data_IF_430925008806
#
_entry.id   IF_430925008806
#
_cell.length_a   1.000
_cell.length_b   1.000
_cell.length_c   1.000
_cell.angle_alpha   90.00
_cell.angle_beta   90.00
_cell.angle_gamma   90.00
#
_symmetry.space_group_name_H-M   'P 1'
#
loop_
_entity.id
_entity.type
_entity.pdbx_description
1 polymer ?
#
# COMPACT_ATOMS: atom_id res chain seq x y z
N UNK A 1 60.24 -8.94 -6.07
CA UNK A 1 59.77 -7.40 -6.20
C UNK A 1 58.55 -7.09 -5.16
N UNK A 2 59.22 -6.16 -4.52
CA UNK A 2 57.39 -5.96 -3.35
C UNK A 2 56.91 -5.48 -3.89
N UNK A 3 55.45 -6.02 -3.33
CA UNK A 3 54.32 -5.76 -3.39
C UNK A 3 54.01 -4.23 -3.48
N UNK A 4 54.02 -3.33 -3.78
CA UNK A 4 53.25 -2.45 -3.59
C UNK A 4 51.79 -2.07 -2.99
N UNK A 5 52.18 -1.77 -1.45
CA UNK A 5 50.75 -1.70 -0.91
C UNK A 5 49.57 -0.45 -1.08
N UNK A 6 48.92 -0.82 -2.03
CA UNK A 6 47.58 0.61 -2.68
C UNK A 6 47.77 1.60 -1.34
N UNK A 7 47.48 2.81 -1.17
CA UNK A 7 47.63 4.26 -0.30
C UNK A 7 46.25 4.52 0.16
N UNK A 8 45.29 3.89 -0.88
CA UNK A 8 44.09 4.01 -0.63
C UNK A 8 43.17 3.10 -0.86
N UNK A 9 42.00 2.85 -0.59
CA UNK A 9 40.64 2.12 -1.01
C UNK A 9 40.36 2.41 -2.43
N UNK A 10 39.90 1.52 -3.13
CA UNK A 10 39.62 2.13 -5.14
C UNK A 10 37.78 2.30 -4.62
N UNK A 11 37.91 2.89 -6.33
CA UNK A 11 36.57 3.88 -5.69
C UNK A 11 35.77 3.00 -5.76
N UNK A 12 35.00 1.51 -6.30
CA UNK A 12 33.75 0.65 -5.97
C UNK A 12 33.97 0.71 -4.62
N UNK A 13 35.11 0.54 -3.82
CA UNK A 13 34.74 -0.02 -2.35
C UNK A 13 34.58 1.43 -1.38
N UNK A 14 34.92 2.44 -1.91
CA UNK A 14 34.60 3.75 -1.41
C UNK A 14 32.89 4.30 -1.52
N UNK A 15 32.54 3.83 -2.78
CA UNK A 15 31.09 3.89 -3.49
C UNK A 15 30.09 3.30 -2.37
N UNK A 16 30.62 1.76 -2.34
CA UNK A 16 30.11 0.89 -1.82
C UNK A 16 30.02 1.09 -0.20
N UNK A 17 30.76 1.58 0.17
CA UNK A 17 31.22 2.16 1.71
C UNK A 17 30.06 3.01 2.07
N UNK A 18 30.52 4.42 1.41
CA UNK A 18 29.59 5.45 1.90
C UNK A 18 28.14 4.80 1.78
N UNK A 19 27.81 4.50 0.08
CA UNK A 19 26.09 3.97 0.20
C UNK A 19 25.63 3.11 1.33
N UNK A 20 26.30 2.38 2.50
CA UNK A 20 25.44 1.33 2.84
C UNK A 20 25.67 1.97 4.02
N UNK A 21 26.99 3.12 4.49
CA UNK A 21 26.64 3.92 5.77
C UNK A 21 25.74 4.89 5.81
N UNK A 22 25.49 5.59 4.98
CA UNK A 22 24.61 6.65 4.95
C UNK A 22 22.99 5.73 4.51
N UNK A 23 22.44 5.04 4.16
CA UNK A 23 21.16 3.91 4.16
C UNK A 23 20.98 3.84 5.45
N UNK A 24 22.04 2.63 6.34
CA UNK A 24 21.95 2.08 7.48
C UNK A 24 21.72 3.41 8.26
N UNK A 25 22.46 4.89 8.59
CA UNK A 25 21.78 5.82 8.81
C UNK A 25 20.59 6.51 8.98
N UNK A 26 20.50 6.48 7.64
CA UNK A 26 18.91 6.71 7.48
C UNK A 26 18.22 5.53 7.84
N UNK A 27 18.13 4.31 7.85
CA UNK A 27 17.18 2.77 8.78
C UNK A 27 17.34 3.45 9.98
N UNK A 28 18.42 3.48 10.71
CA UNK A 28 18.23 3.65 12.25
C UNK A 28 17.42 4.81 12.47
N UNK A 29 17.49 6.22 12.15
CA UNK A 29 16.64 7.24 12.39
C UNK A 29 15.54 6.80 12.14
N UNK A 30 14.95 6.51 10.68
CA UNK A 30 13.17 6.01 10.40
C UNK A 30 12.89 5.09 10.88
N UNK A 31 13.51 3.88 11.72
CA UNK A 31 13.17 3.30 12.33
C UNK A 31 12.62 3.75 13.94
N UNK A 32 13.74 4.62 14.65
CA UNK A 32 13.47 5.13 15.51
C UNK A 32 12.07 6.40 15.95
N UNK A 33 11.51 6.60 14.67
CA UNK A 33 10.83 7.75 14.59
C UNK A 33 9.66 7.09 14.20
N UNK A 34 9.40 6.08 13.27
CA UNK A 34 8.16 5.35 12.58
C UNK A 34 8.03 4.81 13.81
N UNK A 35 8.38 3.90 15.00
CA UNK A 35 7.88 3.15 16.04
C UNK A 35 7.87 4.39 17.18
N UNK A 36 7.79 5.62 17.58
CA UNK A 36 7.29 6.73 17.99
C UNK A 36 5.77 6.91 17.39
N UNK A 37 5.33 6.73 16.32
CA UNK A 37 4.33 7.24 16.00
C UNK A 37 3.17 6.26 16.52
N UNK A 38 1.62 7.17 16.29
CA UNK A 38 0.56 5.88 16.80
C UNK A 38 0.58 4.72 15.57
N UNK A 39 -0.36 4.10 16.22
CA UNK A 39 -0.37 2.53 15.54
C UNK A 39 -1.55 3.07 14.52
N UNK A 40 -2.41 4.03 14.44
CA UNK A 40 -3.63 4.33 13.45
C UNK A 40 -3.13 5.14 12.67
N UNK A 41 -1.72 6.12 13.01
CA UNK A 41 -1.25 6.97 12.12
C UNK A 41 -0.37 6.38 10.38
N UNK A 42 -1.27 6.72 9.47
CA UNK A 42 -0.96 6.29 8.14
C UNK A 42 0.62 6.35 7.77
N UNK A 43 1.25 7.27 8.29
CA UNK A 43 2.78 7.88 7.84
C UNK A 43 3.46 6.50 8.55
N UNK A 44 3.14 5.82 9.96
CA UNK A 44 3.49 4.65 10.43
C UNK A 44 3.69 3.24 9.11
N UNK A 45 2.77 3.09 8.76
CA UNK A 45 2.67 1.85 7.73
C UNK A 45 3.89 2.52 6.53
N UNK A 46 3.28 3.97 5.99
CA UNK A 46 4.59 4.00 4.62
C UNK A 46 5.83 3.82 5.10
N UNK A 47 6.14 4.48 6.38
CA UNK A 47 8.12 4.71 6.72
C UNK A 47 8.06 2.94 7.45
N UNK A 48 7.43 2.37 7.44
CA UNK A 48 7.86 0.61 7.56
C UNK A 48 7.93 0.10 6.61
N UNK A 49 7.25 0.13 5.32
CA UNK A 49 7.74 -0.32 4.24
C UNK A 49 9.32 -0.16 3.46
N UNK A 50 9.27 1.38 3.48
CA UNK A 50 10.20 1.85 3.14
C UNK A 50 11.38 1.74 4.10
N UNK A 51 11.28 1.47 5.59
CA UNK A 51 12.27 0.98 6.05
C UNK A 51 12.68 -0.39 5.94
N UNK A 52 11.67 -1.92 5.09
CA UNK A 52 11.65 -2.66 5.07
C UNK A 52 12.26 -2.74 3.51
N UNK A 53 12.51 -1.71 2.45
CA UNK A 53 13.30 -1.77 1.12
C UNK A 53 14.08 -1.60 1.35
N UNK A 54 14.56 -0.58 2.10
CA UNK A 54 15.91 -0.26 2.04
C UNK A 54 16.85 -1.27 3.31
N UNK A 55 15.82 -1.91 3.83
CA UNK A 55 16.72 -2.97 4.55
C UNK A 55 17.52 -4.08 4.15
N UNK A 56 16.29 -4.33 3.16
CA UNK A 56 16.34 -5.03 1.93
C UNK A 56 17.83 -5.37 1.56
N UNK A 57 17.45 -3.59 0.52
CA UNK A 57 18.77 -3.02 -0.48
C UNK A 57 19.85 -3.50 0.65
N UNK A 58 19.91 -2.85 1.57
CA UNK A 58 21.40 -3.44 2.43
C UNK A 58 22.12 -4.59 2.20
N UNK A 59 20.34 -5.84 2.69
CA UNK A 59 21.06 -7.02 2.66
C UNK A 59 21.41 -7.79 1.27
N UNK A 60 21.38 -6.74 -0.03
CA UNK A 60 21.90 -6.98 -1.04
C UNK A 60 23.23 -6.45 -1.50
N UNK A 61 23.55 -5.09 -1.14
CA UNK A 61 24.83 -4.55 -1.03
C UNK A 61 25.84 -4.94 -0.63
N UNK A 62 25.59 -5.50 0.98
CA UNK A 62 26.60 -6.03 1.95
C UNK A 62 27.15 -7.34 1.29
N UNK A 63 26.56 -7.98 1.05
CA UNK A 63 27.40 -9.34 -0.16
C UNK A 63 28.63 -8.89 -1.18
N UNK A 64 27.77 -8.15 -1.72
CA UNK A 64 29.00 -7.02 -2.89
C UNK A 64 29.63 -6.28 -2.65
N UNK A 65 29.50 -6.04 -1.60
CA UNK A 65 31.05 -5.11 -0.98
C UNK A 65 32.07 -6.31 -0.20
N UNK A 66 31.12 -7.66 0.39
CA UNK A 66 31.74 -8.70 0.98
C UNK A 66 32.97 -9.45 -0.28
N UNK A 67 32.56 -9.38 -1.16
CA UNK A 67 33.27 -10.45 -2.38
C UNK A 67 33.68 -9.18 -3.04
N UNK A 68 33.76 -8.06 -2.90
CA UNK A 68 34.86 -6.98 -3.32
C UNK A 68 36.10 -7.07 -2.60
N UNK A 69 35.85 -6.63 -1.21
CA UNK A 69 36.74 -7.02 -0.11
C UNK A 69 37.92 -8.26 -0.55
N UNK A 70 36.92 -9.46 -0.93
CA UNK A 70 37.81 -11.06 -0.69
C UNK A 70 38.70 -10.70 -1.80
N UNK A 71 37.93 -9.94 -2.89
CA UNK A 71 38.75 -10.25 -4.17
C UNK A 71 39.88 -8.84 -4.47
N UNK A 72 39.71 -7.65 -3.64
CA UNK A 72 40.72 -6.88 -3.96
C UNK A 72 41.64 -6.77 -2.58
N UNK A 73 42.60 -6.23 -2.65
CA UNK A 73 43.64 -5.83 -1.47
C UNK A 73 43.32 -4.35 -1.24
N UNK A 74 43.19 -5.02 0.42
CA UNK A 74 42.84 -3.54 1.04
C UNK A 74 44.32 -2.94 1.23
N UNK A 75 44.44 -0.98 1.49
CA UNK A 75 45.42 -0.57 2.13
C UNK A 75 46.19 -1.36 3.46
N UNK A 76 47.44 -1.57 3.64
CA UNK A 76 47.75 -2.09 4.52
C UNK A 76 47.46 -1.13 5.91
N UNK A 77 47.53 -1.48 7.60
CA UNK A 77 47.54 -0.58 8.68
C UNK A 77 48.77 -0.03 8.78
N UNK A 78 48.46 1.12 9.33
CA UNK A 78 49.76 2.30 9.77
C UNK A 78 50.84 1.01 10.48
N UNK A 79 51.86 1.40 10.38
CA UNK A 79 52.86 0.42 10.49
C UNK A 79 53.23 0.96 12.54
N UNK A 80 53.11 1.83 12.78
CA UNK A 80 53.40 2.32 14.11
C UNK A 80 52.30 2.42 14.80
N UNK A 81 51.00 1.26 14.45
CA UNK A 81 49.91 1.08 15.59
C UNK A 81 49.65 0.12 16.75
N UNK A 82 49.68 0.05 17.50
CA UNK A 82 49.61 -1.38 18.60
C UNK A 82 48.86 -1.91 18.11
N UNK A 83 49.27 -3.64 18.33
CA UNK A 83 48.93 -4.82 17.90
C UNK A 83 47.15 -4.52 18.44
N UNK A 84 46.87 -4.34 19.60
CA UNK A 84 45.22 -4.25 19.80
C UNK A 84 44.47 -3.00 19.14
N UNK A 85 44.96 -2.34 18.51
CA UNK A 85 44.41 -1.33 17.28
C UNK A 85 44.09 -2.17 16.10
N UNK A 86 45.09 -3.13 15.74
CA UNK A 86 44.92 -4.24 14.76
C UNK A 86 43.95 -5.28 14.77
N UNK A 87 43.39 -5.52 16.13
CA UNK A 87 42.32 -6.42 16.50
C UNK A 87 41.19 -6.23 16.68
N UNK A 88 41.41 -4.86 17.41
CA UNK A 88 40.16 -3.98 17.44
C UNK A 88 39.20 -3.71 15.79
N UNK A 89 40.18 -3.18 15.04
CA UNK A 89 40.32 -2.84 13.93
C UNK A 89 39.10 -4.25 13.39
N UNK A 90 39.71 -5.21 13.48
CA UNK A 90 39.44 -6.54 12.85
C UNK A 90 38.29 -7.24 13.36
N UNK A 91 38.15 -6.99 14.56
CA UNK A 91 36.73 -7.03 15.34
C UNK A 91 35.52 -6.53 14.98
N UNK A 92 36.40 -4.82 14.76
CA UNK A 92 34.75 -4.48 14.84
C UNK A 92 34.30 -4.69 13.17
N UNK A 93 35.32 -5.16 11.84
CA UNK A 93 34.81 -5.21 10.68
C UNK A 93 33.96 -6.40 10.33
N UNK A 94 34.60 -7.59 11.40
CA UNK A 94 33.91 -8.90 11.24
C UNK A 94 32.47 -8.58 12.19
N UNK A 95 32.38 -7.76 13.28
CA UNK A 95 31.26 -7.11 13.71
C UNK A 95 30.11 -6.57 12.85
N UNK A 96 30.44 -5.84 12.12
CA UNK A 96 29.82 -4.81 11.34
C UNK A 96 29.03 -5.99 9.77
N UNK A 97 29.85 -6.69 9.49
CA UNK A 97 29.71 -7.71 8.56
C UNK A 97 28.28 -8.89 8.76
N UNK A 98 28.64 -9.04 10.35
CA UNK A 98 27.85 -9.77 10.94
C UNK A 98 26.05 -8.77 11.28
N UNK A 99 26.73 -7.91 11.68
CA UNK A 99 24.93 -7.29 12.55
C UNK A 99 24.63 -6.67 10.87
N UNK A 100 25.28 -6.13 9.55
CA UNK A 100 24.43 -5.58 8.65
C UNK A 100 23.50 -6.58 7.79
N UNK A 101 24.12 -8.02 8.53
CA UNK A 101 23.51 -9.44 7.76
C UNK A 101 21.86 -9.60 8.76
N UNK A 102 22.43 -9.50 10.05
CA UNK A 102 21.54 -10.26 10.95
C UNK A 102 20.64 -9.17 11.46
N UNK A 103 20.66 -7.83 11.35
CA UNK A 103 19.84 -6.85 11.69
C UNK A 103 18.55 -6.98 10.75
N UNK A 104 18.63 -7.02 9.39
CA UNK A 104 18.00 -7.14 7.86
C UNK A 104 17.04 -8.52 8.20
N UNK A 105 18.19 -9.80 8.35
CA UNK A 105 17.56 -11.02 8.52
C UNK A 105 16.75 -11.14 9.43
N UNK A 106 16.84 -10.57 10.29
CA UNK A 106 15.84 -10.59 11.68
C UNK A 106 14.76 -9.83 11.57
N UNK A 107 14.91 -9.03 10.98
CA UNK A 107 13.37 -8.40 10.30
C UNK A 107 12.60 -8.84 9.44
N UNK A 108 13.30 -9.40 8.33
CA UNK A 108 12.59 -10.15 7.32
C UNK A 108 11.81 -11.52 7.83
N UNK A 109 12.23 -12.34 8.76
CA UNK A 109 12.28 -13.23 9.64
C UNK A 109 10.57 -13.02 10.39
N UNK A 110 10.90 -11.54 11.26
CA UNK A 110 9.94 -10.98 12.37
C UNK A 110 8.66 -10.80 11.16
N UNK A 111 8.68 -9.68 10.46
CA UNK A 111 7.41 -9.67 9.59
C UNK A 111 6.59 -10.53 8.63
N UNK A 112 7.99 -11.94 8.32
CA UNK A 112 7.48 -13.31 7.96
C UNK A 112 6.57 -14.04 8.78
N UNK A 113 7.19 -14.03 10.06
CA UNK A 113 5.80 -13.96 11.25
C UNK A 113 5.03 -13.71 11.49
N UNK A 114 4.38 -12.57 11.28
CA UNK A 114 3.53 -11.51 11.84
C UNK A 114 2.11 -12.30 11.60
N UNK A 115 1.86 -11.93 12.76
CA UNK A 115 0.39 -12.15 12.89
C UNK A 115 -0.70 -11.56 12.09
N UNK A 116 -0.33 -10.83 11.36
CA UNK A 116 -0.74 -9.50 10.78
C UNK A 116 -0.94 -9.47 8.93
N UNK A 117 -0.31 -10.58 8.80
CA UNK A 117 0.22 -10.88 7.64
C UNK A 117 0.20 -9.71 6.55
N UNK A 118 0.31 -8.40 6.82
CA UNK A 118 0.78 -7.32 6.05
C UNK A 118 1.90 -8.01 5.01
N UNK A 119 1.54 -7.82 3.17
CA UNK A 119 2.61 -7.94 2.03
C UNK A 119 3.82 -6.53 2.89
N UNK A 120 4.67 -7.61 2.55
CA UNK A 120 6.20 -6.63 2.19
C UNK A 120 6.16 -6.12 0.92
N UNK A 121 6.23 -4.81 0.09
CA UNK A 121 6.05 -4.43 -0.79
C UNK A 121 7.56 -3.31 -0.94
N UNK A 122 8.36 -3.66 -1.94
CA UNK A 122 9.95 -3.44 -1.99
C UNK A 122 9.07 -1.87 -2.68
N UNK A 123 9.86 -0.58 -2.63
CA UNK A 123 9.21 0.73 -3.26
C UNK A 123 7.43 0.63 -3.31
N UNK A 124 6.81 0.04 -2.26
CA UNK A 124 5.46 0.21 -2.12
C UNK A 124 4.42 -0.45 -3.53
N UNK A 125 5.84 -0.99 -4.19
CA UNK A 125 4.90 -1.47 -5.59
C UNK A 125 5.25 -3.19 -6.09
N UNK A 126 6.32 -3.66 -5.36
CA UNK A 126 6.97 -4.73 -5.89
C UNK A 126 6.56 -5.81 -4.57
N UNK A 127 5.90 -6.72 -4.90
CA UNK A 127 5.62 -7.96 -3.61
C UNK A 127 7.30 -8.43 -3.06
N UNK A 128 7.48 -8.61 -2.21
CA UNK A 128 8.58 -9.16 -1.61
C UNK A 128 8.18 -10.57 -0.58
N UNK A 129 8.37 -11.62 -1.05
CA UNK A 129 7.93 -12.95 -0.23
C UNK A 129 8.63 -12.87 1.24
N UNK A 130 7.56 -13.85 1.68
CA UNK A 130 7.75 -13.66 3.25
C UNK A 130 8.94 -15.41 3.35
N UNK A 131 9.79 -15.46 3.93
CA UNK A 131 10.60 -16.79 4.35
C UNK A 131 9.78 -17.77 4.88
N UNK A 132 10.17 -18.87 4.12
CA UNK A 132 9.33 -19.89 4.46
C UNK A 132 10.27 -20.73 5.62
N UNK A 133 10.13 -21.10 6.92
CA UNK A 133 8.46 -22.06 7.05
C UNK A 133 7.75 -20.87 8.08
N UNK A 134 7.99 -19.73 7.85
CA UNK A 134 7.43 -18.77 8.88
C UNK A 134 6.07 -18.48 8.69
N UNK A 135 5.48 -17.95 7.46
CA UNK A 135 4.24 -17.94 7.85
C UNK A 135 3.15 -18.88 8.01
N UNK A 136 3.92 -20.39 7.68
CA UNK A 136 3.13 -21.66 8.13
C UNK A 136 3.02 -22.54 9.67
N UNK A 137 3.81 -21.78 10.08
CA UNK A 137 3.76 -21.67 11.62
C UNK A 137 3.10 -21.68 12.68
N UNK A 138 2.04 -22.46 13.12
CA UNK A 138 0.86 -22.38 13.87
C UNK A 138 1.00 -21.49 15.58
N UNK A 139 2.45 -21.01 15.77
CA UNK A 139 2.94 -20.16 16.75
C UNK A 139 3.56 -18.40 16.46
N UNK A 140 2.34 -17.97 15.09
CA UNK A 140 3.56 -16.82 14.60
C UNK A 140 3.82 -15.47 16.03
N UNK A 141 2.97 -15.34 16.47
CA UNK A 141 2.99 -14.16 17.08
C UNK A 141 4.58 -14.68 18.38
N UNK A 142 4.62 -15.64 19.32
CA UNK A 142 5.72 -16.42 19.79
C UNK A 142 7.38 -16.04 18.92
N UNK A 143 7.07 -16.09 17.30
CA UNK A 143 8.56 -15.99 16.51
C UNK A 143 8.14 -14.32 16.27
N UNK A 144 7.20 -13.91 15.94
CA UNK A 144 7.08 -12.27 15.87
C UNK A 144 7.84 -11.72 17.08
N UNK A 145 7.14 -11.82 18.05
CA UNK A 145 7.94 -10.67 19.56
C UNK A 145 9.45 -11.40 19.81
N UNK A 146 9.95 -12.69 19.56
CA UNK A 146 11.33 -12.99 19.11
C UNK A 146 12.19 -12.38 18.63
N UNK A 147 11.95 -12.48 17.25
CA UNK A 147 12.85 -11.76 15.95
C UNK A 147 12.30 -10.10 16.51
N UNK A 148 11.26 -9.70 16.81
CA UNK A 148 11.76 -8.25 17.44
C UNK A 148 12.54 -7.83 18.33
N UNK A 149 12.29 -8.28 19.02
CA UNK A 149 13.68 -8.63 20.25
C UNK A 149 14.92 -8.43 19.63
N UNK A 150 15.76 -9.80 19.01
CA UNK A 150 16.37 -9.98 18.70
C UNK A 150 16.96 -8.68 17.23
N UNK A 151 15.57 -8.37 16.64
CA UNK A 151 16.08 -7.00 15.49
C UNK A 151 15.89 -5.88 16.68
N UNK A 152 15.75 -5.60 17.61
CA UNK A 152 16.10 -4.36 18.58
C UNK A 152 17.31 -4.53 19.47
N UNK A 153 18.11 -5.50 19.73
CA UNK A 153 18.63 -5.57 20.33
C UNK A 153 20.26 -5.70 19.28
N UNK A 154 20.10 -6.31 18.04
CA UNK A 154 20.94 -6.33 16.96
C UNK A 154 21.30 -4.97 16.65
N UNK A 155 19.83 -4.26 16.35
CA UNK A 155 20.05 -2.46 15.97
C UNK A 155 20.85 -2.05 17.17
N UNK A 156 20.73 -2.43 18.17
CA UNK A 156 21.30 -1.38 19.63
C UNK A 156 22.66 -1.53 19.63
N UNK A 157 23.09 -2.69 19.09
CA UNK A 157 24.67 -3.44 19.21
C UNK A 157 25.33 -2.66 17.92
N UNK A 158 24.34 -2.94 16.69
CA UNK A 158 24.82 -2.11 15.45
C UNK A 158 25.54 -0.59 15.79
N UNK A 159 24.51 0.80 16.23
CA UNK A 159 24.43 2.18 16.69
C UNK A 159 25.86 2.05 17.18
N UNK A 160 25.58 1.22 18.65
CA UNK A 160 27.31 1.01 19.50
C UNK A 160 28.21 1.18 18.69
N UNK A 161 28.25 0.19 18.10
CA UNK A 161 29.08 -0.37 17.02
C UNK A 161 30.14 1.07 15.86
N UNK A 162 28.67 1.74 15.44
CA UNK A 162 28.32 2.65 14.63
C UNK A 162 29.42 4.13 15.13
N UNK A 163 28.97 3.75 16.35
CA UNK A 163 29.14 5.44 17.40
C UNK A 163 30.93 5.01 17.34
N UNK A 164 31.33 3.92 17.76
CA UNK A 164 32.76 3.48 17.98
C UNK A 164 33.41 3.46 17.02
N UNK A 165 33.17 2.93 15.94
CA UNK A 165 33.73 3.26 14.59
C UNK A 165 34.10 4.57 14.31
N UNK A 166 32.85 5.36 14.12
CA UNK A 166 33.06 6.79 13.83
C UNK A 166 34.32 7.32 14.72
N UNK A 167 33.64 7.33 16.15
CA UNK A 167 35.29 7.91 17.10
C UNK A 167 36.18 7.53 16.76
N UNK A 168 36.31 5.90 16.44
CA UNK A 168 37.80 5.50 16.04
C UNK A 168 38.60 6.24 14.92
N UNK A 169 37.71 6.43 13.81
CA UNK A 169 37.87 7.08 12.35
C UNK A 169 38.46 8.60 12.75
N UNK A 170 37.62 9.41 13.29
CA UNK A 170 37.97 10.33 14.01
C UNK A 170 38.66 10.44 14.96
N UNK A 171 39.17 10.10 15.84
CA UNK A 171 40.89 9.61 16.57
C UNK A 171 41.59 9.65 15.24
N UNK A 172 41.57 8.70 14.69
CA UNK A 172 42.86 8.35 14.22
C UNK A 172 43.23 9.47 13.57
N UNK A 173 41.99 10.93 12.65
CA UNK A 173 42.44 11.67 12.01
C UNK A 173 42.53 12.57 12.63
N UNK A 174 42.12 13.21 13.98
CA UNK A 174 42.46 14.50 14.80
C UNK A 174 43.79 14.23 15.28
N UNK A 175 43.66 13.11 16.42
CA UNK A 175 44.41 12.81 17.25
C UNK A 175 46.15 12.26 17.26
N UNK A 176 45.64 10.86 16.17
CA UNK A 176 46.93 10.07 15.67
C UNK A 176 47.22 10.63 14.44
N UNK A 177 46.72 12.23 13.60
CA UNK A 177 46.84 12.66 12.39
C UNK A 177 47.82 11.24 11.21
N UNK A 178 46.93 10.44 11.50
CA UNK A 178 47.36 9.48 10.53
C UNK A 178 46.11 9.48 9.36
N UNK A 179 46.56 8.71 8.02
CA UNK A 179 45.62 8.56 6.92
C UNK A 179 44.50 7.67 7.16
N UNK A 180 44.06 6.38 7.97
CA UNK A 180 42.98 5.96 8.16
C UNK A 180 41.89 6.27 7.67
N UNK A 181 40.97 7.16 8.19
CA UNK A 181 40.00 8.47 7.57
C UNK A 181 39.89 8.43 5.87
N UNK A 182 40.98 9.26 5.49
CA UNK A 182 41.66 9.63 4.16
C UNK A 182 41.27 8.15 3.45
N UNK A 183 41.80 7.36 3.48
CA UNK A 183 41.56 5.82 2.61
C UNK A 183 41.08 5.24 2.58
N UNK A 184 39.54 5.96 3.18
CA UNK A 184 38.07 5.50 2.44
C UNK A 184 37.47 6.86 2.44
N UNK A 185 37.53 8.28 1.60
CA UNK A 185 37.06 9.55 1.39
C UNK A 185 37.10 9.04 0.00
N UNK A 186 35.74 9.82 -0.86
CA UNK A 186 35.70 10.03 -1.73
C UNK A 186 37.13 10.75 -2.37
N UNK A 187 37.61 10.35 -3.49
CA UNK A 187 38.76 11.05 -4.24
C UNK A 187 37.62 11.95 -5.58
N UNK A 188 37.63 13.45 -5.60
CA UNK A 188 36.90 14.04 -6.25
C UNK A 188 37.61 14.13 -7.42
N UNK A 189 39.01 13.82 -7.54
CA UNK A 189 40.10 13.95 -8.85
C UNK A 189 39.41 12.60 -9.78
N UNK A 190 39.13 11.15 -9.31
CA UNK A 190 38.74 10.35 -9.81
C UNK A 190 37.78 10.32 -10.91
N UNK A 191 37.96 10.25 -12.10
CA UNK A 191 36.95 9.78 -13.39
C UNK A 191 36.38 8.51 -13.00
N UNK A 192 36.93 7.56 -12.51
CA UNK A 192 36.48 6.45 -12.18
C UNK A 192 35.11 6.64 -11.19
N UNK A 193 35.49 6.94 -10.37
CA UNK A 193 34.79 7.65 -9.12
C UNK A 193 33.21 8.19 -9.33
N UNK A 194 33.59 9.79 -10.35
CA UNK A 194 32.36 10.33 -10.83
C UNK A 194 31.79 9.32 -11.96
N UNK A 195 32.39 8.26 -12.66
CA UNK A 195 31.50 7.44 -13.35
C UNK A 195 30.75 6.36 -13.13
N UNK A 196 31.32 6.02 -11.66
CA UNK A 196 30.45 5.04 -11.27
C UNK A 196 29.15 5.57 -10.19
N UNK A 197 29.86 6.55 -9.61
CA UNK A 197 28.68 7.70 -8.90
C UNK A 197 27.54 7.69 -9.75
N UNK A 198 27.75 8.94 -11.21
CA UNK A 198 26.95 9.16 -11.71
C UNK A 198 25.91 7.44 -12.35
N UNK A 199 26.74 6.98 -12.99
CA UNK A 199 25.85 5.64 -13.43
C UNK A 199 24.65 5.36 -12.56
N UNK A 200 25.38 5.07 -10.68
CA UNK A 200 24.01 4.70 -10.28
C UNK A 200 23.10 5.71 -10.12
N UNK A 201 23.77 6.80 -10.06
CA UNK A 201 22.48 7.71 -9.79
C UNK A 201 21.76 8.03 -10.96
N UNK A 202 21.96 7.66 -12.50
CA UNK A 202 21.21 7.72 -13.79
C UNK A 202 20.39 6.31 -13.48
N UNK A 203 20.77 5.18 -13.00
CA UNK A 203 19.99 3.92 -12.66
C UNK A 203 19.19 4.13 -12.06
N UNK A 204 19.02 4.79 -10.77
CA UNK A 204 18.24 5.00 -9.81
C UNK A 204 17.25 6.19 -9.85
N UNK A 205 17.44 6.77 -10.91
CA UNK A 205 16.81 7.90 -11.38
C UNK A 205 15.35 7.22 -13.04
N UNK A 206 16.08 6.53 -13.32
CA UNK A 206 15.55 5.86 -14.50
C UNK A 206 14.80 4.89 -13.63
N UNK A 207 14.90 3.85 -12.63
CA UNK A 207 14.06 3.48 -11.97
C UNK A 207 12.85 3.58 -11.27
N UNK A 208 13.05 5.05 -10.18
CA UNK A 208 12.71 6.25 -10.04
C UNK A 208 11.54 6.48 -10.53
N UNK A 209 11.74 6.71 -11.99
CA UNK A 209 10.81 7.37 -13.18
C UNK A 209 10.14 6.09 -13.65
N UNK A 210 10.40 5.29 -13.62
CA UNK A 210 9.54 3.79 -13.70
C UNK A 210 9.00 3.32 -12.71
N UNK A 211 8.97 3.21 -11.51
CA UNK A 211 8.25 3.13 -10.30
C UNK A 211 6.88 4.18 -10.24
N UNK A 212 7.74 5.39 -10.73
CA UNK A 212 6.29 6.62 -10.57
C UNK A 212 5.56 6.50 -11.75
N UNK A 213 5.81 5.63 -13.16
CA UNK A 213 4.79 5.61 -14.26
C UNK A 213 4.15 4.14 -13.72
N UNK A 214 4.74 3.24 -13.14
CA UNK A 214 4.08 1.71 -13.13
C UNK A 214 2.78 2.65 -11.80
N UNK A 215 3.17 3.04 -11.03
CA UNK A 215 2.52 3.12 -9.87
C UNK A 215 1.10 4.50 -10.81
N UNK A 216 1.47 5.45 -11.49
CA UNK A 216 0.54 6.53 -11.94
C UNK A 216 -0.52 5.35 -12.88
N UNK A 217 -0.21 4.48 -13.71
CA UNK A 217 -0.79 3.66 -14.39
C UNK A 217 -1.80 2.41 -13.43
N UNK A 218 -1.45 2.04 -12.29
CA UNK A 218 -1.94 1.59 -11.46
C UNK A 218 -2.66 2.20 -10.48
N UNK A 219 -2.94 3.15 -10.40
CA UNK A 219 -3.54 4.29 -9.68
C UNK A 219 -4.83 5.33 -10.45
N UNK A 220 -4.93 4.63 -12.08
CA UNK A 220 -5.90 5.14 -12.88
C UNK A 220 -7.30 4.11 -12.49
N UNK A 221 -8.16 4.44 -12.83
CA UNK A 221 -9.43 3.80 -12.14
C UNK A 221 -9.91 3.26 -13.21
N UNK A 222 -9.72 1.50 -13.18
CA UNK A 222 -9.99 0.14 -13.96
C UNK A 222 -11.01 0.22 -14.28
N UNK A 223 -12.43 0.87 -13.62
CA UNK A 223 -13.54 1.10 -14.32
C UNK A 223 -14.68 2.22 -13.88
N UNK A 224 -14.53 2.56 -15.33
CA UNK A 224 -15.56 3.65 -15.46
C UNK A 224 -16.79 3.14 -15.92
N UNK A 225 -18.33 2.30 -15.76
CA UNK A 225 -19.59 2.93 -16.29
C UNK A 225 -19.75 4.06 -16.44
N UNK A 226 -20.64 4.39 -17.78
CA UNK A 226 -21.55 5.61 -17.63
C UNK A 226 -22.22 5.42 -18.65
N UNK A 227 -24.09 5.39 -18.57
CA UNK A 227 -25.14 6.00 -19.22
C UNK A 227 -26.25 4.41 -19.37
N UNK A 228 -25.65 3.23 -19.79
CA UNK A 228 -26.40 2.32 -20.03
C UNK A 228 -26.84 1.26 -19.01
N UNK A 229 -27.45 1.42 -17.90
CA UNK A 229 -27.34 0.69 -16.44
C UNK A 229 -29.06 0.57 -16.80
N UNK A 230 -28.99 -0.83 -17.09
CA UNK A 230 -30.56 -1.34 -16.34
C UNK A 230 -31.08 -1.29 -14.81
N UNK A 231 -32.52 -0.52 -14.82
CA UNK A 231 -32.27 -0.78 -13.22
C UNK A 231 -34.08 -1.03 -13.37
N UNK A 232 -34.59 -2.13 -12.54
CA UNK A 232 -35.57 -2.46 -12.27
C UNK A 232 -36.13 -2.78 -10.93
N UNK A 233 -37.38 -2.46 -10.63
CA UNK A 233 -38.13 -2.14 -9.36
C UNK A 233 -38.85 -3.71 -9.32
N UNK A 234 -39.23 -4.12 -7.87
CA UNK A 234 -40.52 -5.41 -7.86
C UNK A 234 -41.07 -4.96 -6.57
N UNK A 235 -42.02 -4.75 -6.58
CA UNK A 235 -43.34 -4.38 -5.64
C UNK A 235 -44.58 -5.69 -5.89
N UNK A 236 -45.07 -6.32 -4.81
CA UNK A 236 -46.04 -7.23 -4.45
C UNK A 236 -47.24 -6.43 -4.29
N UNK A 237 -48.44 -6.10 -5.78
CA UNK A 237 -48.82 -5.78 -5.62
C UNK A 237 -50.58 -6.74 -5.88
N UNK A 238 -51.23 -6.91 -5.36
CA UNK A 238 -52.77 -7.71 -4.66
C UNK A 238 -52.00 -9.33 -4.39
N UNK A 239 -50.55 -9.72 -4.10
CA UNK A 239 -50.41 -11.12 -4.00
C UNK A 239 -49.37 -11.05 -5.16
N UNK A 240 -49.20 -10.51 -6.47
CA UNK A 240 -48.73 -10.95 -7.74
C UNK A 240 -47.54 -9.82 -7.45
N UNK A 241 -45.81 -10.76 -7.84
CA UNK A 241 -44.93 -9.12 -8.25
C UNK A 241 -45.60 -8.37 -9.14
N UNK A 242 -45.85 -7.02 -9.13
CA UNK A 242 -45.41 -5.97 -10.29
C UNK A 242 -44.09 -5.76 -10.19
N UNK A 243 -43.64 -5.65 -11.48
CA UNK A 243 -42.17 -5.11 -12.49
C UNK A 243 -42.00 -4.12 -12.85
N UNK A 244 -41.53 -2.87 -12.56
CA UNK A 244 -41.00 -1.88 -13.01
C UNK A 244 -39.80 -1.67 -13.59
N UNK A 245 -39.29 -0.57 -14.75
CA UNK A 245 -38.06 -0.58 -15.31
C UNK A 245 -37.68 0.89 -15.49
N UNK A 246 -37.04 1.51 -15.40
CA UNK A 246 -36.19 2.84 -15.55
C UNK A 246 -35.68 2.86 -17.01
N UNK A 247 -36.11 3.26 -17.83
CA UNK A 247 -35.11 4.04 -19.21
C UNK A 247 -34.26 5.13 -19.57
N UNK A 248 -34.17 5.97 -19.07
CA UNK A 248 -32.96 6.83 -18.41
C UNK A 248 -32.70 6.78 -17.16
N UNK A 249 -31.36 6.43 -17.16
CA UNK A 249 -30.44 6.23 -15.71
C UNK A 249 -28.78 6.77 -16.05
N UNK A 250 -28.26 7.58 -15.34
CA UNK A 250 -26.89 7.90 -15.36
C UNK A 250 -26.31 7.30 -14.47
N UNK A 251 -25.62 6.40 -14.22
CA UNK A 251 -25.38 6.05 -13.12
C UNK A 251 -23.60 5.53 -13.73
N UNK A 252 -22.62 6.40 -12.35
CA UNK A 252 -21.08 6.15 -12.81
C UNK A 252 -20.53 4.97 -11.56
N UNK A 253 -20.19 4.47 -11.57
CA UNK A 253 -19.39 3.77 -11.05
C UNK A 253 -17.87 3.68 -11.04
N UNK A 254 -16.97 3.67 -10.06
CA UNK A 254 -15.92 4.02 -10.60
C UNK A 254 -15.38 3.21 -9.33
N UNK A 255 -14.58 2.34 -9.32
CA UNK A 255 -13.50 1.19 -8.70
C UNK A 255 -12.25 1.33 -9.20
N UNK A 256 -11.48 1.83 -7.59
CA UNK A 256 -9.88 1.62 -7.44
C UNK A 256 -9.41 0.94 -7.05
N UNK A 257 -8.33 0.96 -8.07
CA UNK A 257 -7.54 -0.49 -7.68
C UNK A 257 -6.40 -0.68 -6.67
N UNK A 258 -6.55 0.52 -5.79
CA UNK A 258 -5.17 0.82 -4.83
C UNK A 258 -5.67 1.35 -3.72
N UNK A 259 -6.78 2.47 -3.90
CA UNK A 259 -6.77 3.25 -3.04
C UNK A 259 -8.59 2.96 -2.90
N UNK A 260 -9.29 2.25 -1.48
CA UNK A 260 -10.67 1.75 -1.65
C UNK A 260 -10.73 3.59 -1.43
N UNK A 261 -10.84 4.21 -0.84
CA UNK A 261 -10.93 6.00 -0.87
C UNK A 261 -11.52 6.36 -2.20
N UNK A 262 -11.01 5.89 -3.07
CA UNK A 262 -11.47 6.02 -4.76
C UNK A 262 -12.60 5.62 -5.20
N UNK A 263 -13.48 4.72 -4.84
CA UNK A 263 -14.20 3.85 -4.97
C UNK A 263 -15.28 4.74 -4.66
N UNK A 264 -16.27 4.62 -5.81
CA UNK A 264 -17.64 5.72 -5.77
C UNK A 264 -18.77 4.95 -6.79
N UNK A 265 -19.94 5.19 -6.20
CA UNK A 265 -21.19 4.84 -7.21
C UNK A 265 -21.94 5.89 -6.90
N UNK A 266 -22.74 6.31 -7.78
CA UNK A 266 -23.48 8.11 -8.32
C UNK A 266 -24.38 7.49 -9.04
N UNK A 267 -25.64 7.37 -8.57
CA UNK A 267 -26.73 7.27 -9.96
C UNK A 267 -27.79 8.03 -9.62
N UNK A 268 -28.28 8.91 -10.85
CA UNK A 268 -29.37 9.52 -11.03
C UNK A 268 -30.53 8.81 -12.28
N UNK A 269 -31.97 8.66 -11.26
CA UNK A 269 -32.64 7.83 -12.07
C UNK A 269 -33.57 9.05 -12.52
N UNK A 270 -33.93 8.95 -13.87
CA UNK A 270 -35.34 10.21 -14.29
C UNK A 270 -36.47 9.77 -14.36
N UNK A 271 -37.38 9.98 -12.80
CA UNK A 271 -38.59 9.51 -13.02
C UNK A 271 -39.43 9.22 -13.36
N UNK A 272 -39.77 9.95 -14.75
CA UNK A 272 -40.70 10.67 -15.81
C UNK A 272 -40.35 9.08 -16.89
N UNK A 273 -39.59 8.38 -16.76
CA UNK A 273 -38.92 6.83 -17.18
C UNK A 273 -39.60 5.97 -16.92
N UNK A 274 -39.93 5.97 -15.51
CA UNK A 274 -40.64 4.43 -15.19
C UNK A 274 -41.60 4.40 -15.84
N UNK A 275 -41.75 3.06 -15.80
CA UNK A 275 -42.95 2.26 -16.34
C UNK A 275 -43.00 0.70 -15.62
N UNK A 276 -44.27 0.54 -15.73
CA UNK A 276 -44.48 -1.42 -15.27
C UNK A 276 -45.34 -2.00 -15.96
N UNK A 277 -44.71 -3.28 -15.63
CA UNK A 277 -46.11 -4.40 -16.33
C UNK A 277 -47.16 -4.82 -16.04
N UNK A 278 -47.98 -3.41 -14.97
CA UNK A 278 -49.29 -4.13 -14.64
C UNK A 278 -49.97 -2.67 -14.76
N UNK A 279 -50.83 -2.45 -16.13
CA UNK A 279 -51.49 -1.20 -16.75
C UNK A 279 -51.75 -0.43 -15.54
N UNK A 280 -52.24 -0.56 -14.40
CA UNK A 280 -53.52 0.22 -13.47
C UNK A 280 -52.05 0.66 -12.60
N UNK A 281 -50.65 0.06 -12.37
CA UNK A 281 -50.16 0.59 -11.31
C UNK A 281 -49.60 1.68 -12.09
N UNK A 282 -48.79 1.41 -13.55
CA UNK A 282 -48.38 2.36 -14.62
C UNK A 282 -49.50 3.49 -14.85
N UNK A 283 -50.60 3.77 -15.00
CA UNK A 283 -51.44 4.66 -14.54
C UNK A 283 -51.23 5.57 -13.82
N UNK A 284 -50.68 5.50 -12.43
CA UNK A 284 -50.75 6.50 -11.30
C UNK A 284 -49.14 5.88 -10.63
N UNK A 285 -48.29 5.79 -11.22
CA UNK A 285 -47.09 5.81 -10.91
C UNK A 285 -46.34 7.32 -10.66
N UNK A 286 -46.85 8.18 -11.74
CA UNK A 286 -46.07 9.51 -11.41
C UNK A 286 -47.03 10.62 -10.73
N UNK A 287 -48.20 10.01 -9.87
CA UNK A 287 -49.14 10.66 -9.26
C UNK A 287 -48.42 11.42 -7.93
N UNK A 288 -49.10 12.14 -7.37
CA UNK A 288 -48.55 12.80 -6.21
C UNK A 288 -48.52 11.93 -4.78
N UNK A 289 -49.51 10.64 -4.66
CA UNK A 289 -48.90 9.78 -3.42
C UNK A 289 -47.70 8.85 -3.69
N UNK A 290 -47.59 8.51 -4.63
CA UNK A 290 -46.32 8.00 -5.92
C UNK A 290 -44.88 8.19 -5.99
N UNK A 291 -44.73 8.53 -7.37
CA UNK A 291 -43.51 9.71 -7.23
C UNK A 291 -43.35 10.79 -7.32
N UNK A 292 -44.47 11.54 -6.96
CA UNK A 292 -45.19 12.86 -7.47
C UNK A 292 -43.88 13.74 -8.50
N UNK A 293 -43.88 13.68 -10.06
CA UNK A 293 -42.76 13.87 -10.64
C UNK A 293 -42.61 15.40 -11.07
N UNK A 294 -43.85 16.08 -10.75
CA UNK A 294 -44.40 17.72 -10.63
C UNK A 294 -43.26 17.93 -10.03
N UNK A 295 -42.77 17.59 -8.49
CA UNK A 295 -41.95 17.98 -7.57
C UNK A 295 -40.55 17.62 -7.63
N UNK A 296 -40.50 16.02 -7.92
CA UNK A 296 -39.38 15.13 -7.62
C UNK A 296 -39.33 14.56 -8.77
N UNK A 297 -38.37 14.87 -10.38
CA UNK A 297 -38.04 14.46 -10.99
C UNK A 297 -36.88 13.49 -11.10
N UNK A 298 -36.65 13.68 -10.18
CA UNK A 298 -35.46 12.61 -10.00
C UNK A 298 -35.61 11.71 -8.81
N UNK A 299 -34.81 10.55 -8.75
CA UNK A 299 -34.31 9.69 -7.76
C UNK A 299 -32.40 9.43 -7.60
N UNK A 300 -32.24 9.64 -6.42
CA UNK A 300 -30.33 9.65 -6.54
C UNK A 300 -30.05 8.37 -5.26
N UNK A 301 -28.74 7.93 -5.91
CA UNK A 301 -28.17 7.32 -4.70
C UNK A 301 -26.89 7.85 -5.16
N UNK A 302 -26.50 8.07 -3.90
CA UNK A 302 -24.65 8.48 -3.83
C UNK A 302 -23.49 7.58 -2.43
N UNK A 303 -23.06 6.64 -3.08
CA UNK A 303 -22.33 5.70 -1.81
C UNK A 303 -21.39 6.91 -1.08
N UNK A 304 -20.99 6.37 -0.05
CA UNK A 304 -20.01 7.01 1.22
C UNK A 304 -18.70 6.19 1.55
N UNK A 305 -19.41 4.63 0.89
CA UNK A 305 -18.70 3.78 1.14
C UNK A 305 -18.41 2.71 0.86
N UNK A 306 -17.19 2.09 -0.10
CA UNK A 306 -17.33 0.84 -1.11
C UNK A 306 -16.11 0.07 -0.64
N UNK A 307 -16.65 -0.95 -0.04
CA UNK A 307 -15.24 -2.06 0.35
C UNK A 307 -15.33 -3.13 -0.05
N UNK A 308 -14.16 -3.67 -0.64
CA UNK A 308 -13.85 -5.57 -0.97
C UNK A 308 -13.98 -5.97 0.01
N UNK A 309 -15.04 -7.28 -0.16
CA UNK A 309 -15.29 -8.03 1.01
C UNK A 309 -15.28 -9.43 0.31
N UNK A 310 -15.06 -9.93 -0.70
CA UNK A 310 -14.39 -11.08 -1.73
C UNK A 310 -14.24 -11.33 -2.88
N UNK A 311 -13.39 -11.76 -3.57
CA UNK A 311 -13.18 -12.29 -5.31
C UNK A 311 -14.13 -11.57 -5.82
N UNK A 312 -14.10 -10.00 -6.60
CA UNK A 312 -15.38 -9.58 -7.41
C UNK A 312 -16.36 -9.45 -6.72
N UNK A 313 -16.23 -9.07 -5.84
CA UNK A 313 -17.53 -8.42 -4.84
C UNK A 313 -17.23 -7.42 -3.66
N UNK A 314 -18.16 -6.49 -3.56
CA UNK A 314 -18.02 -5.17 -3.04
C UNK A 314 -19.41 -5.62 -2.10
N UNK A 315 -19.21 -4.37 -0.69
CA UNK A 315 -20.22 -3.61 0.04
C UNK A 315 -20.13 -2.78 -0.40
N UNK A 316 -21.59 -2.06 -0.41
CA UNK A 316 -21.59 -0.97 -0.50
C UNK A 316 -22.33 -0.20 0.26
N UNK A 317 -22.10 1.24 1.32
CA UNK A 317 -23.12 2.12 1.95
C UNK A 317 -23.15 3.40 1.31
N UNK A 318 -24.52 3.46 1.32
CA UNK A 318 -24.95 4.97 0.91
C UNK A 318 -25.92 5.42 1.01
N UNK A 319 -26.38 6.43 0.86
CA UNK A 319 -27.76 7.45 0.77
C UNK A 319 -28.66 7.38 -0.34
N UNK A 320 -29.85 6.59 -0.28
CA UNK A 320 -30.85 6.47 -1.42
C UNK A 320 -31.78 8.17 -1.22
N UNK A 321 -32.16 8.49 -1.94
CA UNK A 321 -32.90 9.66 -2.24
C UNK A 321 -34.13 9.31 -2.89
N UNK A 322 -35.49 9.87 -2.78
CA UNK A 322 -36.38 9.39 -3.04
C UNK A 322 -37.46 10.62 -2.83
N UNK A 323 -38.32 10.91 -3.78
CA UNK A 323 -39.11 12.44 -3.02
C UNK A 323 -38.66 13.26 -2.15
N UNK A 324 -36.89 13.58 -2.24
CA UNK A 324 -36.30 14.38 -1.44
C UNK A 324 -36.24 13.91 -0.34
N UNK A 325 -36.34 12.75 0.14
CA UNK A 325 -36.34 11.44 1.60
C UNK A 325 -35.01 10.94 1.36
N UNK A 326 -34.12 10.81 2.33
CA UNK A 326 -32.52 10.34 2.06
C UNK A 326 -32.80 8.80 3.49
N UNK A 327 -32.30 8.12 2.95
CA UNK A 327 -32.09 6.52 3.65
C UNK A 327 -30.68 6.30 3.48
N UNK A 328 -30.17 5.98 4.51
CA UNK A 328 -28.96 5.02 4.10
C UNK A 328 -29.42 3.72 4.09
N UNK A 329 -28.68 2.66 2.85
CA UNK A 329 -28.67 1.65 2.88
C UNK A 329 -27.65 1.40 2.67
N UNK A 330 -26.93 -0.02 2.74
CA UNK A 330 -25.78 -1.15 2.12
C UNK A 330 -26.42 -2.32 1.48
N UNK A 331 -25.32 -2.65 0.51
CA UNK A 331 -25.72 -3.96 -0.63
C UNK A 331 -24.63 -4.29 -1.01
N UNK A 332 -24.44 -5.65 -1.25
CA UNK A 332 -23.20 -6.34 -2.07
C UNK A 332 -23.45 -5.63 -3.58
N UNK A 333 -22.63 -5.42 -4.45
CA UNK A 333 -21.92 -5.46 -5.45
C UNK A 333 -21.32 -6.15 -5.97
N UNK A 334 -21.28 -7.14 -7.00
CA UNK A 334 -20.66 -7.97 -7.57
C UNK A 334 -20.34 -7.81 -9.03
N UNK A 335 -19.18 -8.11 -9.10
CA UNK A 335 -18.66 -7.85 -10.45
C UNK A 335 -18.44 -9.18 -11.72
N UNK A 336 -18.63 -9.52 -12.76
CA UNK A 336 -18.81 -10.39 -13.42
C UNK A 336 -17.81 -10.20 -14.65
N UNK A 337 -16.57 -11.39 -14.67
CA UNK A 337 -15.26 -10.76 -15.55
C UNK A 337 -15.24 -9.62 -15.83
N UNK A 338 -15.30 -8.55 -14.84
CA UNK A 338 -14.66 -7.51 -14.84
C UNK A 338 -15.38 -6.63 -16.35
N UNK A 339 -16.72 -6.87 -16.57
CA UNK A 339 -17.13 -6.51 -17.62
C UNK A 339 -18.57 -5.91 -17.05
N UNK A 340 -19.36 -6.69 -16.02
CA UNK A 340 -20.53 -6.11 -16.08
C UNK A 340 -20.42 -5.82 -13.84
N UNK A 341 -20.95 -4.58 -13.34
CA UNK A 341 -21.83 -4.53 -11.79
C UNK A 341 -23.24 -4.60 -11.78
N UNK A 342 -23.47 -5.77 -10.97
CA UNK A 342 -24.65 -6.09 -10.76
C UNK A 342 -24.95 -5.85 -9.33
N UNK A 343 -26.37 -5.64 -8.62
CA UNK A 343 -26.48 -5.20 -7.15
C UNK A 343 -28.08 -5.02 -7.23
N UNK A 344 -28.33 -5.85 -5.70
CA UNK A 344 -29.63 -5.45 -5.20
C UNK A 344 -29.70 -5.48 -3.95
N UNK A 345 -31.50 -4.45 -3.83
CA UNK A 345 -31.19 -4.27 -2.58
C UNK A 345 -33.06 -3.76 -2.14
N UNK A 346 -32.88 -3.84 -0.56
CA UNK A 346 -34.56 -4.02 -0.63
C UNK A 346 -34.75 -2.29 0.29
N UNK A 347 -35.67 -1.64 0.13
CA UNK A 347 -36.48 -0.77 0.93
C UNK A 347 -37.92 -0.74 1.34
N UNK A 348 -38.09 0.33 2.29
CA UNK A 348 -39.66 0.40 2.63
C UNK A 348 -40.05 1.49 1.74
N UNK A 349 -41.32 1.22 1.02
CA UNK A 349 -41.82 1.99 0.28
C UNK A 349 -42.65 3.47 1.26
N UNK A 350 -42.95 3.16 2.48
CA UNK A 350 -43.72 4.06 3.43
C UNK A 350 -42.42 4.71 3.65
N UNK A 351 -41.07 4.52 4.03
CA UNK A 351 -40.25 5.23 4.40
C UNK A 351 -39.55 6.71 3.56
N UNK A 352 -40.22 6.29 2.18
CA UNK A 352 -40.12 7.46 1.71
C UNK A 352 -41.53 8.22 0.96
N UNK A 353 -42.86 7.74 1.63
CA UNK A 353 -44.13 7.98 1.57
C UNK A 353 -44.50 7.39 0.42
N UNK A 354 -43.67 6.88 -0.28
CA UNK A 354 -44.66 5.72 -2.31
C UNK A 354 -45.86 5.13 -1.48
N UNK A 355 -46.90 5.66 -2.05
CA UNK A 355 -48.57 4.87 -2.23
C UNK A 355 -48.75 5.05 -0.78
N UNK A 356 -48.67 6.20 0.30
CA UNK A 356 -48.76 6.07 1.54
C UNK A 356 -50.20 6.43 2.26
N UNK A 357 -50.93 7.39 1.17
CA UNK A 357 -51.88 7.48 1.42
C UNK A 357 -53.00 7.04 1.05
N UNK A 358 -52.48 6.33 -0.26
CA UNK A 358 -53.72 5.51 -1.03
C UNK A 358 -53.38 3.95 -0.21
N UNK A 359 -52.67 3.58 0.23
CA UNK A 359 -52.14 2.02 0.57
C UNK A 359 -51.09 2.75 1.69
N UNK A 360 -51.76 2.41 3.19
CA UNK A 360 -51.17 2.42 4.10
C UNK A 360 -50.47 1.39 4.81
N UNK A 361 -50.88 0.03 4.05
CA UNK A 361 -50.48 -1.09 4.45
C UNK A 361 -49.97 -2.15 3.68
N UNK A 362 -49.69 -3.18 4.10
CA UNK A 362 -49.36 -4.57 2.86
C UNK A 362 -50.14 -4.88 2.36
N UNK A 363 -51.50 -5.00 2.25
CA UNK A 363 -52.69 -5.82 2.20
C UNK A 363 -52.74 -5.94 0.58
N UNK A 364 -53.25 -4.41 -0.09
CA UNK A 364 -53.06 -4.81 -1.75
C UNK A 364 -51.89 -4.30 -2.14
N UNK A 365 -50.64 -3.31 -1.79
CA UNK A 365 -49.55 -3.10 -1.62
C UNK A 365 -48.66 -3.26 -1.07
N UNK A 366 -47.38 -4.67 -0.94
CA UNK A 366 -46.77 -4.87 -0.27
C UNK A 366 -45.36 -3.66 0.32
N UNK A 367 -44.99 -3.49 1.57
CA UNK A 367 -44.41 -2.57 2.28
C UNK A 367 -42.54 -2.93 1.27
N UNK A 368 -42.21 -3.60 0.76
CA UNK A 368 -41.24 -4.06 0.67
C UNK A 368 -40.79 -3.72 -1.16
N UNK A 369 -40.29 -3.06 -1.11
CA UNK A 369 -40.07 -2.61 -2.98
C UNK A 369 -38.66 -3.41 -2.94
N UNK A 370 -37.79 -3.82 -3.59
CA UNK A 370 -36.94 -4.84 -4.67
C UNK A 370 -36.06 -4.59 -5.55
N UNK A 371 -35.39 -3.30 -5.63
CA UNK A 371 -34.53 -2.61 -6.56
C UNK A 371 -33.44 -3.30 -6.97
N UNK A 372 -33.30 -3.73 -8.82
CA UNK A 372 -31.94 -4.54 -8.72
C UNK A 372 -31.65 -4.04 -10.14
N UNK A 373 -30.24 -3.98 -10.06
CA UNK A 373 -29.49 -2.85 -11.23
C UNK A 373 -28.89 -3.71 -12.08
N UNK A 374 -27.61 -3.60 -13.22
CA UNK A 374 -26.92 -4.23 -14.09
C UNK A 374 -26.22 -3.04 -14.94
N UNK A 375 -25.09 -2.67 -14.70
CA UNK A 375 -23.74 -1.79 -14.86
C UNK A 375 -23.05 -2.19 -15.85
N UNK A 376 -22.93 -2.14 -17.24
CA UNK A 376 -21.74 -2.36 -18.25
C UNK A 376 -20.84 -1.62 -17.38
N UNK A 377 -19.63 -2.28 -17.65
CA UNK A 377 -18.38 -1.82 -16.90
C UNK A 377 -17.68 -1.48 -18.62
N UNK A 378 -17.22 -0.35 -18.83
CA UNK A 378 -16.04 -0.01 -20.11
C UNK A 378 -14.27 -0.02 -19.94
#
# INVERSE_FOLDING_TARGET
>A
MRKQYPTRYGDVAVVLHWLIAFTIIGLLAIGKYMTSLDEADPLRYSLTQWHKTFGILVLILVPLRLVWRLTHRAPAHPDDAPKWEHLAAALSHIGFYLLMIVVPMTGWIMVSASTLDIDTLLFNVIPWPHLPPFPELANKEFWEHRFHKFHELASTALIVLLLIHIAAALKHHWVNKDNVLKRMLPDASSHGFWQLSSGIGLTALIFAVGLYAFELENKAPVVTSAGDASVIFTVPVSGTNTQGQFDATDIVLVLGNADPSANSLKATINMDSGSTDNPQANSSLMDPDWFDLDNFPTASFSSSEIVLISVDEYLVTGALTIKGINKDLTFPLLITEGKQATGSFNFQRLDFGLGAEQYPDDVNVGLTATVSFDIPLQ
#
